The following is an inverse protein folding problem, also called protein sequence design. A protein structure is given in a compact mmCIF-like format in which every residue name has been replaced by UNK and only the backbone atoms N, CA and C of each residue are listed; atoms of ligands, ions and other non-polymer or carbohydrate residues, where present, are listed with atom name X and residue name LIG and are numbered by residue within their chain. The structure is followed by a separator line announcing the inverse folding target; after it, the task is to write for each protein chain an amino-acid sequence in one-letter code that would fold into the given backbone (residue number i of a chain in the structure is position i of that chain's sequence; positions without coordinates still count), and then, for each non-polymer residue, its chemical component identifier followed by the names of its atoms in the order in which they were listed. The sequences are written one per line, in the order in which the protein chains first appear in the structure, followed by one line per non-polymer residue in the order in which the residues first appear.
data_IF_842892433670
#
_entry.id   IF_842892433670
#
_cell.length_a   1.000
_cell.length_b   1.000
_cell.length_c   1.000
_cell.angle_alpha   90.00
_cell.angle_beta   90.00
_cell.angle_gamma   90.00
#
_symmetry.space_group_name_H-M   'P 1'
#
loop_
_entity.id
_entity.type
_entity.pdbx_description
1 polymer ?
#
# COMPACT_ATOMS: atom_id res chain seq x y z
N UNK A 1 -25.94 28.28 44.87
CA UNK A 1 -26.38 27.86 43.16
C UNK A 1 -25.52 27.35 42.68
N UNK A 2 -25.69 26.06 42.30
CA UNK A 2 -25.30 24.49 42.10
C UNK A 2 -25.10 25.40 40.46
N UNK A 3 -23.54 25.88 39.43
CA UNK A 3 -23.66 25.72 38.12
C UNK A 3 -23.05 24.17 38.10
N UNK A 4 -23.98 23.03 37.30
CA UNK A 4 -23.42 21.91 36.66
C UNK A 4 -23.17 22.10 34.97
N UNK A 5 -21.71 22.37 35.27
CA UNK A 5 -20.94 22.29 33.67
C UNK A 5 -21.09 21.19 33.03
N UNK A 6 -21.69 21.06 32.12
CA UNK A 6 -22.43 19.73 31.51
C UNK A 6 -21.30 19.83 30.59
N UNK A 7 -20.32 19.29 30.28
CA UNK A 7 -19.22 19.41 28.83
C UNK A 7 -19.70 17.59 27.73
N UNK A 8 -20.69 18.72 27.00
CA UNK A 8 -20.87 17.41 25.98
C UNK A 8 -19.42 16.91 25.08
N UNK A 9 -19.60 15.85 25.15
CA UNK A 9 -18.36 14.80 24.52
C UNK A 9 -19.28 14.57 23.05
N UNK A 10 -18.95 15.90 22.34
CA UNK A 10 -18.43 15.70 20.48
C UNK A 10 -18.48 14.34 20.47
N UNK A 11 -19.08 12.80 20.24
CA UNK A 11 -18.18 12.02 19.56
C UNK A 11 -17.84 12.01 17.84
N UNK A 12 -17.10 11.55 17.76
CA UNK A 12 -16.71 11.66 16.22
C UNK A 12 -17.83 11.42 15.60
N UNK A 13 -18.45 12.25 14.51
CA UNK A 13 -19.68 10.98 13.74
C UNK A 13 -18.86 10.25 13.15
N UNK A 14 -19.10 9.01 12.77
CA UNK A 14 -18.90 7.99 11.30
C UNK A 14 -19.17 8.96 10.53
N UNK A 15 -18.19 9.07 9.77
CA UNK A 15 -18.19 9.64 8.27
C UNK A 15 -18.35 8.37 7.21
N UNK A 16 -19.39 8.67 7.13
CA UNK A 16 -20.17 7.51 5.88
C UNK A 16 -19.65 8.18 4.52
N UNK A 17 -19.69 7.55 3.99
CA UNK A 17 -18.66 7.52 2.26
C UNK A 17 -19.68 8.64 1.55
N UNK A 18 -19.03 9.61 1.24
CA UNK A 18 -20.39 10.81 0.87
C UNK A 18 -20.38 10.43 -0.18
N UNK A 19 -19.88 9.11 -1.46
CA UNK A 19 -20.14 8.68 -2.90
C UNK A 19 -21.06 7.93 -2.47
N UNK A 20 -21.42 7.00 -1.79
CA UNK A 20 -22.32 5.70 -1.47
C UNK A 20 -23.29 5.99 -0.31
N UNK A 21 -22.46 6.72 0.33
CA UNK A 21 -23.65 6.63 1.68
C UNK A 21 -23.69 5.55 2.47
N UNK A 22 -22.76 4.91 2.35
CA UNK A 22 -22.04 3.30 3.05
C UNK A 22 -22.88 2.38 2.42
N UNK A 23 -23.67 2.47 1.40
CA UNK A 23 -23.70 1.65 0.70
C UNK A 23 -23.05 0.25 -0.29
N UNK A 24 -21.74 0.84 -0.49
CA UNK A 24 -20.34 0.46 -1.28
C UNK A 24 -20.79 0.12 -2.54
N UNK A 25 -21.91 0.84 -3.44
CA UNK A 25 -22.52 0.52 -4.96
C UNK A 25 -22.78 1.89 -5.22
N UNK A 26 -22.83 1.97 -6.17
CA UNK A 26 -23.05 3.32 -6.93
C UNK A 26 -23.49 3.35 -8.67
N UNK A 27 -24.78 3.95 -9.43
CA UNK A 27 -25.20 3.96 -10.58
C UNK A 27 -24.76 5.29 -11.03
N UNK A 28 -23.82 4.82 -12.52
CA UNK A 28 -23.18 5.97 -13.17
C UNK A 28 -24.29 6.91 -13.68
N UNK A 29 -24.40 8.13 -13.69
CA UNK A 29 -25.01 9.37 -14.25
C UNK A 29 -24.45 9.14 -16.14
N UNK A 30 -24.69 8.75 -16.45
CA UNK A 30 -24.44 8.14 -17.95
C UNK A 30 -26.04 8.43 -18.98
N UNK A 31 -25.60 8.77 -19.87
CA UNK A 31 -26.97 8.73 -20.61
C UNK A 31 -27.37 7.17 -21.28
N UNK A 32 -28.71 6.59 -21.40
CA UNK A 32 -29.39 5.70 -21.86
C UNK A 32 -28.66 5.00 -22.65
N UNK A 33 -27.45 4.99 -23.94
CA UNK A 33 -27.18 4.79 -24.72
C UNK A 33 -25.95 4.43 -24.10
N UNK A 34 -25.29 4.78 -23.20
CA UNK A 34 -24.14 4.39 -22.58
C UNK A 34 -24.02 2.83 -21.94
N UNK A 35 -23.56 2.05 -22.15
CA UNK A 35 -23.30 0.79 -21.56
C UNK A 35 -23.53 0.45 -20.26
N UNK A 36 -23.17 1.36 -19.95
CA UNK A 36 -23.21 1.83 -18.00
C UNK A 36 -24.74 2.00 -17.12
N UNK A 37 -25.28 2.52 -18.12
CA UNK A 37 -26.09 2.96 -17.84
C UNK A 37 -27.38 1.91 -17.22
N UNK A 38 -28.15 2.29 -15.73
CA UNK A 38 -28.81 1.30 -14.73
C UNK A 38 -27.82 0.27 -14.44
N UNK A 39 -26.34 0.34 -14.66
CA UNK A 39 -25.78 -0.87 -13.95
C UNK A 39 -25.21 -0.63 -12.13
N UNK A 40 -25.19 -1.57 -11.98
CA UNK A 40 -24.65 -1.24 -10.42
C UNK A 40 -22.94 -1.18 -10.63
N UNK A 41 -22.16 -0.03 -10.02
CA UNK A 41 -20.69 -0.78 -10.24
C UNK A 41 -20.16 -0.36 -8.54
N UNK A 42 -19.03 -0.48 -8.49
CA UNK A 42 -18.70 -0.64 -6.75
C UNK A 42 -17.93 0.67 -6.38
N UNK A 43 -18.64 1.38 -5.41
CA UNK A 43 -17.93 2.33 -4.91
C UNK A 43 -16.36 2.52 -4.98
N UNK A 44 -15.87 3.60 -5.22
CA UNK A 44 -14.28 4.03 -4.79
C UNK A 44 -13.66 3.18 -3.80
N UNK A 45 -14.79 3.33 -2.31
CA UNK A 45 -14.32 3.29 -0.86
C UNK A 45 -14.48 1.78 -0.41
N UNK A 46 -15.27 1.15 -1.72
CA UNK A 46 -15.16 -0.49 -1.11
C UNK A 46 -14.39 -1.25 -2.33
N UNK A 47 -13.54 -0.79 -3.12
CA UNK A 47 -12.66 -0.99 -3.94
C UNK A 47 -11.65 -0.81 -3.34
N UNK A 48 -11.36 0.48 -2.48
CA UNK A 48 -9.90 0.73 -2.26
C UNK A 48 -10.13 -0.25 -0.68
N UNK A 49 -10.73 -0.64 -0.34
CA UNK A 49 -11.07 -1.50 1.04
C UNK A 49 -10.53 -2.80 0.80
N UNK A 50 -11.20 -3.49 -0.67
CA UNK A 50 -10.61 -4.87 -1.26
C UNK A 50 -9.02 -5.01 -1.55
N UNK A 51 -8.74 -3.48 -2.23
CA UNK A 51 -7.73 -3.42 -2.62
C UNK A 51 -6.58 -3.38 -1.47
N UNK A 52 -7.06 -3.02 -0.21
CA UNK A 52 -5.81 -3.12 0.39
C UNK A 52 -6.36 -4.53 1.59
N UNK A 53 -7.49 -5.14 1.64
CA UNK A 53 -8.02 -6.48 2.50
C UNK A 53 -6.97 -7.11 1.94
N UNK A 54 -6.43 -6.98 0.30
CA UNK A 54 -5.84 -8.30 -0.82
C UNK A 54 -4.53 -7.77 -0.50
N UNK A 55 -4.06 -6.92 0.01
CA UNK A 55 -2.97 -6.52 0.20
C UNK A 55 -2.23 -6.97 1.48
N UNK A 56 -2.70 -6.73 2.49
CA UNK A 56 -2.56 -7.07 3.91
C UNK A 56 -2.84 -8.68 3.82
N UNK A 57 -3.76 -9.01 3.23
CA UNK A 57 -3.10 -11.04 3.01
C UNK A 57 -2.36 -11.26 2.32
N UNK A 58 -1.41 -10.65 1.27
CA UNK A 58 -0.64 -11.01 0.63
C UNK A 58 0.51 -11.07 1.72
N UNK A 59 0.66 -9.65 1.97
CA UNK A 59 1.53 -9.78 2.65
C UNK A 59 2.01 -10.30 4.23
N UNK A 60 0.82 -10.74 4.62
CA UNK A 60 0.88 -11.80 5.74
C UNK A 60 0.89 -13.21 5.22
N UNK A 61 0.95 -13.71 4.14
CA UNK A 61 1.00 -14.84 3.64
C UNK A 61 2.54 -14.83 3.63
N UNK A 62 2.87 -13.95 2.98
CA UNK A 62 4.86 -14.03 2.43
C UNK A 62 5.40 -13.45 3.61
N UNK A 63 5.14 -13.76 4.42
CA UNK A 63 5.95 -13.30 6.00
C UNK A 63 6.84 -11.98 5.65
N UNK A 64 6.60 -11.08 4.58
CA UNK A 64 7.35 -9.99 4.73
C UNK A 64 7.43 -8.91 5.50
N UNK A 65 6.62 -9.10 6.40
CA UNK A 65 6.00 -8.37 7.34
C UNK A 65 7.27 -8.19 8.44
N UNK A 66 8.24 -9.20 8.79
CA UNK A 66 9.30 -9.10 9.80
C UNK A 66 10.78 -8.36 8.97
N UNK A 67 10.45 -8.31 7.90
CA UNK A 67 11.39 -7.66 6.55
C UNK A 67 11.06 -6.25 6.53
N UNK A 68 9.48 -5.81 6.89
CA UNK A 68 9.12 -4.16 6.72
C UNK A 68 10.53 -3.03 7.03
N UNK A 69 11.37 -2.95 7.42
CA UNK A 69 12.39 -1.99 7.43
C UNK A 69 13.43 -2.24 6.45
N UNK A 70 13.63 -3.53 5.99
CA UNK A 70 14.74 -3.25 4.73
C UNK A 70 14.16 -3.10 3.31
N UNK A 71 14.64 -2.24 3.66
CA UNK A 71 14.21 -0.73 1.94
C UNK A 71 15.54 -0.59 1.64
N UNK A 72 15.23 -0.33 0.22
CA UNK A 72 16.86 0.55 -0.67
C UNK A 72 17.17 1.60 0.36
N UNK A 73 16.42 2.30 1.50
CA UNK A 73 16.89 3.52 1.67
C UNK A 73 17.82 3.33 2.81
N UNK A 74 17.32 1.74 3.63
CA UNK A 74 17.94 1.01 4.72
C UNK A 74 19.18 0.66 4.34
N UNK A 75 19.32 0.10 3.45
CA UNK A 75 20.25 -0.78 2.76
C UNK A 75 21.65 0.16 2.57
N UNK A 76 22.78 -0.86 3.75
CA UNK A 76 24.37 -0.09 3.37
C UNK A 76 25.19 -0.73 2.81
N UNK A 77 25.49 -0.49 1.65
CA UNK A 77 26.98 -1.05 0.83
C UNK A 77 27.89 -1.43 1.32
N UNK A 78 28.44 -0.40 2.48
CA UNK A 78 29.47 -0.87 3.48
C UNK A 78 29.15 -2.25 4.15
N UNK A 79 27.76 -2.72 4.04
CA UNK A 79 27.51 -4.01 4.73
C UNK A 79 27.69 -3.71 6.19
N UNK A 80 28.30 -4.94 6.71
CA UNK A 80 28.56 -5.01 8.24
C UNK A 80 30.34 -5.58 8.22
N UNK A 81 31.00 -4.64 9.59
CA UNK A 81 32.48 -4.14 9.72
C UNK A 81 33.36 -5.66 9.30
N UNK A 82 34.36 -5.27 8.42
CA UNK A 82 34.99 -6.20 7.93
C UNK A 82 35.03 -6.87 6.33
N UNK A 83 34.18 -6.33 5.82
CA UNK A 83 33.99 -6.10 4.32
C UNK A 83 35.33 -5.77 3.85
N UNK A 84 35.78 -6.48 2.64
CA UNK A 84 36.65 -6.08 1.55
C UNK A 84 35.87 -5.18 0.28
N UNK A 85 36.75 -4.69 -0.45
CA UNK A 85 36.42 -3.88 -1.67
C UNK A 85 35.40 -4.42 -2.56
N UNK A 86 35.77 -5.79 -2.96
CA UNK A 86 35.31 -6.40 -4.07
C UNK A 86 33.62 -6.89 -3.22
N UNK A 87 33.85 -7.20 -1.74
CA UNK A 87 32.36 -7.34 -1.51
C UNK A 87 31.36 -6.01 -1.27
N UNK A 88 32.09 -4.75 -1.56
CA UNK A 88 31.36 -3.45 -1.50
C UNK A 88 30.64 -2.74 -2.75
N UNK A 89 31.64 -3.55 -3.29
CA UNK A 89 31.61 -3.40 -4.95
C UNK A 89 30.19 -3.92 -5.49
N UNK A 90 30.14 -5.09 -5.23
CA UNK A 90 29.08 -6.30 -5.53
C UNK A 90 28.17 -6.11 -4.60
N UNK A 91 28.07 -5.20 -3.53
CA UNK A 91 26.58 -4.69 -2.68
C UNK A 91 26.01 -3.55 -3.43
N UNK A 92 27.06 -2.89 -4.00
CA UNK A 92 26.76 -1.35 -4.67
C UNK A 92 26.08 -2.03 -5.93
N UNK A 93 26.91 -2.58 -7.07
CA UNK A 93 26.08 -3.16 -7.97
C UNK A 93 24.89 -3.69 -7.55
N UNK A 94 24.49 -4.97 -6.73
CA UNK A 94 23.13 -5.62 -6.88
C UNK A 94 22.29 -4.33 -5.98
N UNK A 95 22.65 -3.43 -5.47
CA UNK A 95 21.33 -2.37 -5.41
C UNK A 95 21.06 -1.78 -6.16
N UNK A 96 22.04 -1.07 -6.96
CA UNK A 96 21.59 -0.52 -8.13
C UNK A 96 20.76 -1.23 -8.87
N UNK A 97 21.53 -2.40 -9.77
CA UNK A 97 20.31 -3.21 -10.59
C UNK A 97 18.83 -3.98 -9.87
N UNK A 98 18.93 -4.13 -8.55
CA UNK A 98 17.44 -4.00 -7.82
C UNK A 98 16.74 -2.54 -8.12
N UNK A 99 17.51 -1.60 -7.65
CA UNK A 99 16.64 -0.02 -7.97
C UNK A 99 15.99 -0.11 -9.58
N UNK A 100 16.86 -0.38 -10.35
CA UNK A 100 16.57 -0.53 -11.83
C UNK A 100 15.35 -1.46 -12.20
N UNK A 101 15.66 -2.72 -12.09
CA UNK A 101 14.22 -3.58 -12.13
C UNK A 101 13.18 -3.48 -11.14
N UNK A 102 12.80 -2.84 -10.24
CA UNK A 102 11.89 -2.68 -9.27
C UNK A 102 10.92 -1.01 -9.83
N UNK A 103 11.71 -0.42 -10.83
CA UNK A 103 10.73 0.87 -11.60
C UNK A 103 10.73 0.48 -12.75
N UNK A 104 11.13 -0.74 -13.56
CA UNK A 104 10.54 -1.47 -14.35
C UNK A 104 10.66 -2.97 -14.81
N UNK A 105 10.11 -3.67 -13.73
CA UNK A 105 10.46 -4.97 -13.92
C UNK A 105 10.12 -6.09 -15.30
N UNK A 106 10.61 -6.36 -15.65
CA UNK A 106 11.21 -7.33 -17.20
C UNK A 106 11.72 -8.34 -17.14
N UNK A 107 11.31 -9.67 -17.07
CA UNK A 107 11.61 -10.53 -16.90
C UNK A 107 11.87 -11.18 -15.73
N UNK A 108 13.49 -11.82 -15.53
CA UNK A 108 13.39 -12.30 -14.12
C UNK A 108 15.13 -11.42 -14.02
N UNK A 109 14.73 -11.36 -12.56
CA UNK A 109 16.48 -10.58 -12.11
C UNK A 109 17.03 -11.65 -11.02
N UNK A 110 17.86 -11.97 -11.35
CA UNK A 110 18.57 -13.62 -10.30
C UNK A 110 20.35 -12.66 -9.81
N UNK A 111 19.81 -12.72 -8.02
CA UNK A 111 21.17 -11.74 -7.16
C UNK A 111 21.48 -13.30 -6.89
N UNK A 112 22.89 -13.64 -6.95
CA UNK A 112 23.70 -14.93 -6.50
C UNK A 112 25.04 -14.59 -5.62
N UNK A 113 25.28 -14.80 -4.63
CA UNK A 113 26.82 -14.71 -4.27
C UNK A 113 27.93 -15.76 -4.73
N UNK A 114 28.93 -15.52 -4.10
CA UNK A 114 30.34 -16.94 -4.25
C UNK A 114 30.03 -17.07 -2.82
#
# INVERSE_FOLDING_TARGET
MATSSSTKTDKPKEEVCPICGGVGFVRKDVPISDPDFGKLTMCVCKQNDQNRSAQERLLRMSNLEAFSQMTFHSFSVQGRLGLGDEQIQSLQYGLSQAQQYAATPRGWMVLMGT
#
